data_IF_998900172088
#
_entry.id   IF_998900172088
#
_cell.length_a   1.000
_cell.length_b   1.000
_cell.length_c   1.000
_cell.angle_alpha   90.00
_cell.angle_beta   90.00
_cell.angle_gamma   90.00
#
_symmetry.space_group_name_H-M   'P 1'
#
loop_
_entity.id
_entity.type
_entity.pdbx_description
1 polymer ?
#
# COMPACT_ATOMS: atom_id res chain seq x y z
N UNK A 1 -18.68 -1.83 -1.67
CA UNK A 1 -19.90 -1.47 -0.40
C UNK A 1 -20.46 -0.02 -1.16
N UNK A 2 -21.32 0.77 -1.05
CA UNK A 2 -21.66 1.62 -1.07
C UNK A 2 -23.16 2.13 -0.16
N UNK A 3 -22.48 3.10 0.56
CA UNK A 3 -23.40 3.67 1.42
C UNK A 3 -23.57 5.78 1.00
N UNK A 4 -24.59 5.76 0.16
CA UNK A 4 -25.28 6.92 -0.02
C UNK A 4 -26.49 8.06 0.50
N UNK A 5 -26.41 7.13 1.57
CA UNK A 5 -27.86 8.02 2.41
C UNK A 5 -27.45 9.13 3.27
N UNK A 6 -28.14 10.35 3.10
CA UNK A 6 -28.05 11.14 3.75
C UNK A 6 -28.80 11.23 5.64
N UNK A 7 -28.37 10.70 6.25
CA UNK A 7 -28.76 10.46 7.99
C UNK A 7 -28.43 11.72 8.79
N UNK A 8 -29.63 12.46 8.99
CA UNK A 8 -29.53 13.57 9.94
C UNK A 8 -30.80 12.79 11.22
N UNK A 9 -30.26 12.55 12.10
CA UNK A 9 -31.11 11.64 13.47
C UNK A 9 -31.44 13.45 14.57
N UNK A 10 -30.36 13.93 15.05
CA UNK A 10 -30.28 15.02 15.73
C UNK A 10 -30.85 16.27 14.99
N UNK A 11 -30.83 16.30 13.83
CA UNK A 11 -31.37 17.47 13.23
C UNK A 11 -30.23 18.95 13.28
N UNK A 12 -29.07 18.42 13.69
CA UNK A 12 -27.87 19.54 13.94
C UNK A 12 -27.07 19.63 12.07
N UNK A 13 -28.46 19.80 11.24
CA UNK A 13 -27.36 20.37 9.64
C UNK A 13 -26.20 19.32 9.22
N UNK A 14 -25.81 18.27 9.84
CA UNK A 14 -24.83 17.48 9.77
C UNK A 14 -24.86 16.34 9.32
N UNK A 15 -24.02 15.70 8.78
CA UNK A 15 -23.70 13.95 8.08
C UNK A 15 -23.71 13.14 9.73
N UNK A 16 -24.66 12.37 10.52
CA UNK A 16 -24.33 11.68 11.47
C UNK A 16 -23.61 10.45 10.93
N UNK A 17 -23.41 10.12 9.63
CA UNK A 17 -22.43 9.07 9.02
C UNK A 17 -22.20 9.53 7.88
N UNK A 18 -20.80 9.48 7.19
CA UNK A 18 -20.14 9.64 6.18
C UNK A 18 -20.58 8.95 4.74
N UNK A 19 -21.27 9.42 3.80
CA UNK A 19 -21.26 8.65 2.51
C UNK A 19 -20.32 8.03 2.18
N UNK A 20 -20.21 6.70 1.84
CA UNK A 20 -18.95 6.20 1.61
C UNK A 20 -19.40 5.22 0.25
N UNK A 21 -18.20 5.58 -0.45
CA UNK A 21 -18.18 4.73 -2.25
C UNK A 21 -16.66 3.41 -1.74
N UNK A 22 -16.51 2.17 -1.71
CA UNK A 22 -15.64 1.49 -1.94
C UNK A 22 -15.39 0.52 -2.45
N UNK A 23 -14.72 0.26 -3.56
CA UNK A 23 -14.43 -0.57 -4.43
C UNK A 23 -12.59 -1.31 -4.61
N UNK A 24 -12.89 -2.46 -4.30
CA UNK A 24 -12.01 -3.08 -4.01
C UNK A 24 -11.76 -4.61 -4.95
N UNK A 25 -10.68 -4.55 -6.27
CA UNK A 25 -10.67 -5.09 -7.06
C UNK A 25 -9.12 -6.10 -6.80
N UNK A 26 -9.06 -7.48 -6.58
CA UNK A 26 -7.88 -8.11 -6.21
C UNK A 26 -7.73 -9.45 -7.42
N UNK A 27 -6.56 -9.41 -8.31
CA UNK A 27 -6.52 -10.53 -8.90
C UNK A 27 -5.31 -10.95 -8.74
N UNK A 28 -5.10 -12.32 -8.42
CA UNK A 28 -4.20 -13.15 -7.92
C UNK A 28 -3.55 -14.46 -8.97
N UNK A 29 -2.58 -14.95 -9.67
CA UNK A 29 -2.18 -15.56 -10.64
C UNK A 29 -1.01 -16.61 -9.72
N UNK A 30 -0.97 -18.11 -9.62
CA UNK A 30 0.08 -19.19 -9.70
C UNK A 30 -0.11 -19.66 -10.29
N UNK A 31 1.35 -20.03 -10.64
CA UNK A 31 2.62 -20.88 -11.61
C UNK A 31 3.12 -22.02 -10.75
N UNK A 32 2.86 -23.00 -10.85
CA UNK A 32 4.18 -23.82 -10.68
C UNK A 32 4.81 -24.98 -11.63
N UNK A 33 5.81 -24.90 -11.77
CA UNK A 33 6.09 -26.08 -13.02
C UNK A 33 7.88 -26.51 -13.23
N UNK A 34 7.83 -27.94 -12.50
CA UNK A 34 9.09 -28.31 -12.29
C UNK A 34 9.83 -27.70 -10.62
N UNK A 35 10.94 -26.74 -11.32
CA UNK A 35 11.40 -26.27 -9.90
C UNK A 35 11.15 -24.54 -9.63
N UNK A 36 9.82 -24.17 -10.55
CA UNK A 36 10.20 -22.83 -11.18
C UNK A 36 8.72 -22.45 -10.35
N UNK A 37 8.60 -21.48 -8.90
CA UNK A 37 7.26 -21.49 -8.64
C UNK A 37 6.89 -19.37 -8.46
N UNK A 38 5.80 -19.41 -8.91
CA UNK A 38 5.64 -17.84 -9.51
C UNK A 38 4.11 -17.34 -8.91
N UNK A 39 4.14 -16.42 -8.43
CA UNK A 39 3.01 -15.57 -8.21
C UNK A 39 3.19 -14.34 -8.53
N UNK A 40 1.85 -13.81 -8.92
CA UNK A 40 1.43 -12.44 -9.39
C UNK A 40 0.17 -11.93 -8.87
N UNK A 41 0.22 -10.84 -8.35
CA UNK A 41 -1.05 -10.40 -7.70
C UNK A 41 -1.00 -8.43 -8.36
N UNK A 42 -2.58 -8.25 -8.60
CA UNK A 42 -2.81 -6.98 -9.15
C UNK A 42 -3.69 -6.69 -8.17
N UNK A 43 -3.85 -5.16 -7.30
CA UNK A 43 -4.84 -4.69 -6.65
C UNK A 43 -5.16 -3.67 -6.88
N UNK A 44 -6.48 -3.44 -7.18
CA UNK A 44 -7.51 -1.47 -7.15
C UNK A 44 -7.91 -1.30 -6.33
N UNK A 45 -7.32 -0.43 -5.66
CA UNK A 45 -8.64 0.26 -4.32
C UNK A 45 -9.01 1.92 -5.35
N UNK A 46 -10.26 1.70 -4.47
CA UNK A 46 -10.91 3.00 -4.88
C UNK A 46 -11.79 3.51 -3.59
N UNK A 47 -11.78 4.55 -2.96
CA UNK A 47 -12.20 4.53 -1.89
C UNK A 47 -12.66 6.17 -1.79
N UNK A 48 -13.96 6.35 -1.43
CA UNK A 48 -14.17 7.89 -1.32
C UNK A 48 -15.69 7.89 -0.12
N UNK A 49 -15.39 8.93 0.93
CA UNK A 49 -16.03 9.03 2.12
C UNK A 49 -16.71 11.02 2.14
N UNK A 50 -17.65 11.31 1.71
CA UNK A 50 -18.50 12.12 1.78
C UNK A 50 -19.03 12.43 3.02
N UNK A 51 -18.57 13.98 3.65
CA UNK A 51 -19.39 14.49 5.40
C UNK A 51 -19.30 15.88 5.41
N UNK A 52 -19.83 15.98 6.57
CA UNK A 52 -20.25 17.68 6.70
C UNK A 52 -21.85 17.61 6.91
N UNK A 53 -21.82 19.23 6.09
CA UNK A 53 -23.63 19.42 6.17
C UNK A 53 -24.36 19.17 5.06
N UNK A 54 -25.28 18.79 5.42
CA UNK A 54 -26.33 17.88 4.55
C UNK A 54 -26.74 18.69 3.51
N UNK A 55 -27.38 18.54 2.27
CA UNK A 55 -27.96 19.51 1.00
C UNK A 55 -28.39 20.40 1.63
N UNK A 56 -29.66 20.01 2.78
CA UNK A 56 -31.19 20.53 2.55
C UNK A 56 -30.26 22.21 3.70
N UNK A 57 -29.26 21.74 4.54
CA UNK A 57 -29.18 23.04 5.29
C UNK A 57 -27.90 23.52 4.40
N UNK A 58 -27.27 23.26 3.54
CA UNK A 58 -26.26 23.93 2.47
C UNK A 58 -27.55 24.73 1.48
N UNK A 59 -28.44 24.37 1.31
CA UNK A 59 -28.97 25.16 0.15
C UNK A 59 -30.33 26.16 1.20
N UNK A 60 -30.45 26.24 2.45
CA UNK A 60 -30.56 27.11 3.66
C UNK A 60 -30.00 28.36 3.69
N UNK A 61 -28.18 28.11 3.41
CA UNK A 61 -27.17 29.48 3.51
C UNK A 61 -27.65 30.36 2.74
N UNK A 62 -27.50 31.66 2.85
CA UNK A 62 -27.66 32.57 1.44
C UNK A 62 -26.56 32.42 0.71
N UNK A 63 -26.82 33.26 -0.46
CA UNK A 63 -25.49 32.90 -2.14
C UNK A 63 -24.16 33.26 -1.24
N UNK A 64 -24.31 34.36 -0.48
CA UNK A 64 -22.89 34.62 -0.19
C UNK A 64 -22.00 33.96 0.69
N UNK A 65 -22.80 33.06 1.33
CA UNK A 65 -22.13 32.19 2.34
C UNK A 65 -22.29 30.54 1.71
N UNK A 66 -22.82 30.68 0.79
CA UNK A 66 -22.58 28.67 0.51
C UNK A 66 -21.40 28.60 -0.29
N UNK A 67 -20.74 28.87 -0.32
CA UNK A 67 -19.33 28.48 -0.52
C UNK A 67 -18.68 28.53 1.34
N UNK A 68 -19.13 29.22 1.69
CA UNK A 68 -18.55 28.83 3.36
C UNK A 68 -18.91 27.23 3.85
N UNK A 69 -20.08 26.47 3.36
CA UNK A 69 -20.41 25.23 3.62
C UNK A 69 -18.97 24.40 4.15
N UNK A 70 -19.63 23.77 5.23
CA UNK A 70 -18.19 22.49 5.40
C UNK A 70 -18.80 21.53 5.05
N UNK A 71 -18.44 21.11 4.29
CA UNK A 71 -18.01 19.44 3.65
C UNK A 71 -16.63 19.12 3.45
N UNK A 72 -16.62 17.88 3.72
CA UNK A 72 -15.29 16.45 4.16
C UNK A 72 -15.47 15.57 2.76
N UNK A 73 -14.59 15.69 1.73
CA UNK A 73 -14.49 14.92 0.70
C UNK A 73 -12.73 13.88 0.43
N UNK A 74 -13.04 13.21 1.20
CA UNK A 74 -11.76 12.41 0.89
C UNK A 74 -11.80 11.11 -0.66
N UNK A 75 -11.04 11.49 -1.28
CA UNK A 75 -10.68 10.61 -2.52
C UNK A 75 -9.60 9.81 -2.58
N UNK A 76 -9.84 8.63 -2.07
CA UNK A 76 -8.17 7.87 -2.31
C UNK A 76 -8.52 6.85 -3.19
N UNK A 77 -7.41 6.34 -4.20
CA UNK A 77 -7.31 5.29 -5.00
C UNK A 77 -5.58 4.61 -4.97
N UNK A 78 -5.53 3.48 -4.92
CA UNK A 78 -4.51 2.71 -4.64
C UNK A 78 -4.61 1.67 -5.93
N UNK A 79 -3.20 1.52 -6.48
CA UNK A 79 -2.92 0.18 -7.66
C UNK A 79 -1.93 -0.06 -6.91
N UNK A 80 -2.17 -1.62 -6.64
CA UNK A 80 -0.71 -2.45 -6.20
C UNK A 80 -0.61 -3.76 -7.46
N UNK A 81 0.97 -3.71 -7.64
CA UNK A 81 1.86 -5.18 -8.04
C UNK A 81 2.27 -5.61 -6.89
N UNK A 82 2.74 -7.01 -7.17
CA UNK A 82 3.22 -7.78 -6.63
C UNK A 82 3.67 -9.12 -7.51
N UNK A 83 5.11 -9.48 -7.14
CA UNK A 83 5.77 -10.31 -7.82
C UNK A 83 6.41 -11.59 -6.80
N UNK A 84 6.19 -12.56 -6.57
CA UNK A 84 7.09 -13.81 -5.80
C UNK A 84 7.28 -14.44 -6.88
N UNK A 85 8.58 -14.98 -7.10
CA UNK A 85 8.97 -15.81 -8.07
C UNK A 85 10.46 -16.88 -6.81
N UNK A 86 10.41 -17.69 -7.44
CA UNK A 86 10.98 -19.17 -6.44
C UNK A 86 11.78 -20.15 -7.45
N UNK A 87 12.74 -20.43 -7.58
CA UNK A 87 13.68 -21.43 -8.16
C UNK A 87 14.47 -22.00 -7.81
N UNK A 88 14.42 -23.38 -7.72
CA UNK A 88 15.05 -24.81 -6.95
C UNK A 88 15.94 -25.13 -8.34
N UNK A 89 17.13 -24.55 -7.52
CA UNK A 89 18.30 -25.01 -8.54
C UNK A 89 19.05 -26.60 -8.00
N UNK A 90 18.69 -27.10 -6.72
CA UNK A 90 19.10 -28.69 -6.38
C UNK A 90 18.17 -28.79 -4.92
N UNK A 91 17.29 -29.85 -5.31
CA UNK A 91 16.29 -30.26 -4.73
C UNK A 91 16.64 -31.05 -2.96
N UNK A 92 18.29 -31.59 -3.31
CA UNK A 92 18.99 -32.23 -2.66
C UNK A 92 19.35 -31.77 -1.39
N UNK A 93 20.11 -30.25 -2.03
CA UNK A 93 20.80 -29.86 -1.06
C UNK A 93 19.75 -28.28 -0.55
N UNK A 94 18.42 -28.72 -1.41
CA UNK A 94 17.40 -27.02 -1.27
C UNK A 94 18.34 -25.98 -1.49
N UNK A 95 19.29 -26.01 -2.76
CA UNK A 95 19.48 -24.71 -3.65
C UNK A 95 18.87 -23.93 -3.87
N UNK A 96 18.20 -22.99 -3.55
CA UNK A 96 16.89 -22.13 -4.17
C UNK A 96 17.26 -20.75 -4.21
N UNK A 97 16.57 -19.60 -4.99
CA UNK A 97 16.79 -18.59 -5.09
C UNK A 97 14.99 -18.02 -4.84
N UNK A 98 14.92 -16.94 -3.97
CA UNK A 98 13.19 -16.47 -3.98
C UNK A 98 13.59 -14.81 -4.40
N UNK A 99 12.79 -14.46 -5.37
CA UNK A 99 12.61 -12.89 -5.17
C UNK A 99 11.38 -12.60 -5.24
N UNK A 100 11.15 -11.63 -4.58
CA UNK A 100 9.51 -10.71 -4.48
C UNK A 100 10.21 -9.33 -4.86
N UNK A 101 9.21 -8.72 -5.43
CA UNK A 101 9.50 -7.37 -6.11
C UNK A 101 7.71 -7.04 -5.92
N UNK A 102 7.53 -5.62 -5.41
CA UNK A 102 6.44 -4.81 -5.48
C UNK A 102 6.32 -3.39 -5.82
N UNK A 103 5.15 -3.20 -6.39
CA UNK A 103 5.52 -1.58 -6.66
C UNK A 103 3.71 -1.23 -6.13
N UNK A 104 3.76 -0.18 -5.76
CA UNK A 104 2.14 1.12 -5.45
C UNK A 104 2.54 2.52 -5.84
N UNK A 105 1.32 2.42 -6.47
CA UNK A 105 0.97 4.31 -6.35
C UNK A 105 -0.29 4.26 -5.52
N UNK A 106 -0.21 4.95 -4.76
CA UNK A 106 -1.76 5.55 -4.02
C UNK A 106 -1.37 7.03 -4.09
N UNK A 107 -2.63 7.45 -4.44
CA UNK A 107 -3.33 8.76 -4.64
C UNK A 107 -4.24 9.24 -3.46
N UNK A 108 -4.46 10.27 -2.58
CA UNK A 108 -5.80 10.71 -2.16
C UNK A 108 -5.93 12.22 -2.16
N UNK A 109 -6.97 12.87 -2.67
CA UNK A 109 -7.32 14.15 -2.79
C UNK A 109 -8.34 14.28 -1.51
N UNK A 110 -7.82 15.06 -0.79
CA UNK A 110 -8.72 15.67 0.57
C UNK A 110 -9.30 16.83 0.90
N UNK A 111 -10.01 17.29 0.93
CA UNK A 111 -10.97 18.38 0.93
C UNK A 111 -11.98 18.57 2.91
N UNK A 112 -11.33 19.68 3.15
CA UNK A 112 -12.14 19.38 4.80
C UNK A 112 -12.27 20.78 4.78
N UNK A 113 -13.33 21.29 4.24
CA UNK A 113 -14.11 22.95 4.25
C UNK A 113 -12.83 23.46 2.94
N UNK A 114 -12.32 24.86 3.90
CA UNK A 114 -11.18 25.68 2.58
C UNK A 114 -10.22 25.08 2.87
N UNK A 115 -10.03 24.19 3.54
CA UNK A 115 -8.47 23.29 3.53
C UNK A 115 -8.62 22.02 2.12
N UNK A 116 -7.25 21.80 1.60
CA UNK A 116 -6.93 20.75 0.78
C UNK A 116 -5.65 19.90 1.27
N UNK A 117 -5.49 18.93 0.94
CA UNK A 117 -4.53 17.96 1.47
C UNK A 117 -4.23 17.16 0.33
N UNK A 118 -3.60 17.49 -1.19
CA UNK A 118 -3.46 16.21 -1.59
C UNK A 118 -2.02 15.53 -1.98
N UNK A 119 -2.28 14.13 -1.52
CA UNK A 119 -1.30 13.32 -1.92
C UNK A 119 -0.45 12.30 -2.10
N UNK A 120 0.70 12.06 -2.85
CA UNK A 120 0.85 10.40 -3.60
C UNK A 120 2.06 9.70 -3.15
N UNK A 121 1.96 8.49 -2.81
CA UNK A 121 3.21 8.16 -2.75
C UNK A 121 3.55 7.16 -3.86
N UNK A 122 4.54 6.78 -4.48
CA UNK A 122 4.71 5.82 -5.43
C UNK A 122 5.79 4.96 -4.13
N UNK A 123 5.93 3.49 -4.05
CA UNK A 123 6.74 2.75 -3.48
C UNK A 123 7.28 1.40 -4.50
N UNK A 124 8.52 1.63 -4.05
CA UNK A 124 9.23 -0.01 -4.84
C UNK A 124 10.07 -0.60 -4.21
N UNK A 125 9.35 -2.37 -3.95
CA UNK A 125 10.26 -2.92 -3.19
C UNK A 125 10.62 -4.05 -3.97
N UNK A 126 11.98 -4.28 -3.81
CA UNK A 126 12.74 -5.41 -3.96
C UNK A 126 13.39 -5.97 -2.87
N UNK A 127 13.08 -7.75 -3.01
CA UNK A 127 14.18 -8.79 -2.16
C UNK A 127 14.37 -9.90 -3.02
N UNK A 128 15.71 -10.33 -2.64
CA UNK A 128 15.93 -11.43 -2.99
C UNK A 128 16.86 -12.28 -1.89
N UNK A 129 16.87 -13.76 -1.75
CA UNK A 129 17.09 -14.63 -0.68
C UNK A 129 17.66 -15.82 -1.49
N UNK A 130 18.44 -16.07 -1.21
CA UNK A 130 19.44 -17.57 -1.60
C UNK A 130 19.62 -18.58 -0.36
N UNK A 131 19.44 -19.27 -0.69
CA UNK A 131 19.59 -20.57 0.62
C UNK A 131 19.99 -21.70 -0.28
N UNK A 132 20.70 -22.62 0.25
CA UNK A 132 20.95 -23.70 0.43
C UNK A 132 21.88 -24.26 1.64
N UNK A 133 22.06 -25.60 1.58
CA UNK A 133 22.14 -26.50 2.38
C UNK A 133 23.51 -27.63 2.00
N UNK A 134 24.58 -27.57 3.19
CA UNK A 134 25.48 -28.24 3.19
C UNK A 134 25.37 -29.64 4.10
N UNK A 135 25.76 -30.69 3.38
CA UNK A 135 25.59 -31.59 4.29
C UNK A 135 27.10 -31.95 4.67
N UNK A 136 27.72 -32.57 5.90
CA UNK A 136 28.98 -32.60 6.19
C UNK A 136 29.09 -34.14 6.70
N UNK A 137 28.51 -34.75 5.83
CA UNK A 137 28.83 -36.58 5.95
C UNK A 137 29.90 -36.86 6.10
N UNK A 138 30.78 -36.56 6.20
CA UNK A 138 31.88 -36.89 5.95
C UNK A 138 32.66 -37.45 7.09
N UNK A 139 32.60 -37.50 8.07
CA UNK A 139 32.92 -37.47 9.81
C UNK A 139 32.21 -38.59 10.63
N UNK A 140 31.18 -38.90 10.95
CA UNK A 140 30.64 -39.62 11.99
C UNK A 140 29.58 -40.00 12.10
N UNK A 141 29.09 -41.18 12.12
CA UNK A 141 27.43 -42.28 11.89
C UNK A 141 26.34 -41.86 12.72
N UNK A 142 26.65 -41.02 13.23
CA UNK A 142 25.81 -40.33 15.04
C UNK A 142 25.09 -38.87 14.42
N UNK A 143 26.02 -38.38 13.89
CA UNK A 143 25.82 -36.56 13.83
C UNK A 143 25.36 -36.11 12.40
N UNK A 144 23.73 -36.09 12.60
CA UNK A 144 23.54 -35.54 11.00
C UNK A 144 22.74 -34.33 11.30
N UNK A 145 23.76 -33.65 11.13
CA UNK A 145 23.74 -32.00 11.30
C UNK A 145 23.41 -31.26 9.75
N UNK A 146 22.37 -31.00 10.16
CA UNK A 146 22.27 -30.09 8.65
C UNK A 146 22.53 -28.53 8.81
N UNK A 147 23.72 -28.35 7.95
CA UNK A 147 24.31 -27.06 7.82
C UNK A 147 23.02 -25.92 6.84
N UNK A 148 22.55 -25.13 6.83
CA UNK A 148 21.73 -23.85 6.65
C UNK A 148 22.30 -23.24 6.34
N UNK A 149 22.48 -22.20 5.25
CA UNK A 149 22.84 -20.90 4.74
C UNK A 149 21.74 -20.01 3.94
N UNK A 150 21.37 -19.20 5.14
CA UNK A 150 20.51 -17.93 4.12
C UNK A 150 20.76 -16.50 3.78
N UNK A 151 21.06 -16.37 2.86
CA UNK A 151 21.51 -14.81 2.23
C UNK A 151 20.65 -14.05 1.75
N UNK A 152 20.57 -12.65 1.50
CA UNK A 152 19.75 -11.98 0.82
C UNK A 152 19.83 -10.36 1.21
N UNK A 153 19.36 -10.26 -0.07
CA UNK A 153 19.30 -7.88 -0.16
C UNK A 153 18.13 -7.68 -0.05
N UNK A 154 17.61 -6.23 0.09
CA UNK A 154 16.41 -5.84 0.29
C UNK A 154 16.88 -4.30 -0.21
N UNK A 155 15.75 -4.35 -1.41
CA UNK A 155 15.77 -2.50 -1.25
C UNK A 155 14.71 -1.99 -1.32
N UNK A 156 14.28 -0.66 -0.27
CA UNK A 156 12.78 -0.06 -0.65
C UNK A 156 12.75 1.12 -1.20
N UNK A 157 11.85 1.32 -2.07
CA UNK A 157 12.21 3.38 -2.77
C UNK A 157 10.56 3.62 -2.23
N UNK A 158 10.85 4.74 -1.57
CA UNK A 158 9.47 5.53 -1.21
C UNK A 158 10.06 7.06 -2.13
N UNK A 159 8.54 7.10 -2.11
CA UNK A 159 8.56 8.52 -3.16
C UNK A 159 6.96 9.35 -2.37
N UNK A 160 7.33 10.56 -1.51
CA UNK A 160 6.13 11.54 -1.44
C UNK A 160 6.16 12.23 -2.21
N UNK A 161 4.27 12.90 -2.43
CA UNK A 161 4.43 14.26 -3.27
C UNK A 161 3.40 14.96 -2.40
N UNK A 162 3.54 15.61 -1.61
CA UNK A 162 1.91 16.29 -0.28
C UNK A 162 2.11 18.02 -0.98
N UNK A 163 0.50 18.27 -1.30
CA UNK A 163 0.52 19.94 -1.22
C UNK A 163 -1.08 19.97 -0.40
N UNK A 164 -0.78 21.32 0.38
CA UNK A 164 -1.23 21.52 1.47
C UNK A 164 -1.57 23.01 0.96
N UNK A 165 -3.25 23.22 0.76
CA UNK A 165 -3.39 24.45 0.77
C UNK A 165 -4.62 24.81 1.84
N UNK A 166 -4.39 26.27 2.44
CA UNK A 166 -5.31 26.37 3.28
C UNK A 166 -6.69 27.31 3.14
N UNK A 167 -6.76 27.13 2.02
CA UNK A 167 -7.99 28.07 1.07
C UNK A 167 -7.88 29.62 1.49
N UNK A 168 -6.97 30.33 1.52
CA UNK A 168 -6.44 31.82 1.20
C UNK A 168 -5.36 32.36 0.67
N UNK A 169 -5.31 33.50 0.43
CA UNK A 169 -3.86 34.13 -0.37
C UNK A 169 -2.76 33.64 0.10
N UNK A 170 -2.44 32.78 1.18
CA UNK A 170 -0.80 31.75 1.52
C UNK A 170 -0.35 31.15 0.63
N UNK A 171 0.53 31.04 0.17
CA UNK A 171 1.01 30.06 -0.42
C UNK A 171 1.39 28.44 0.01
N UNK A 172 0.79 28.01 -0.28
CA UNK A 172 1.01 26.62 -0.18
C UNK A 172 2.09 26.19 -0.87
N UNK A 173 2.09 25.40 0.26
CA UNK A 173 3.68 24.52 0.30
C UNK A 173 3.39 22.84 -0.08
N UNK A 174 4.04 23.04 -1.22
CA UNK A 174 4.33 21.64 -1.77
C UNK A 174 5.88 20.78 -1.46
N UNK A 175 5.57 19.28 -0.89
CA UNK A 175 6.38 18.68 -0.25
C UNK A 175 6.75 17.43 -1.20
N UNK A 176 8.01 17.14 -1.82
CA UNK A 176 8.72 16.27 -2.29
C UNK A 176 9.77 15.77 -1.85
N UNK A 177 9.51 14.92 -0.93
CA UNK A 177 10.89 13.87 -1.05
C UNK A 177 10.82 12.46 -1.21
N UNK A 178 12.24 11.56 -1.44
CA UNK A 178 12.08 10.14 -1.48
C UNK A 178 12.76 9.44 -0.48
N UNK A 179 13.05 8.38 -0.77
CA UNK A 179 13.64 7.85 0.59
C UNK A 179 14.58 6.53 -0.62
N UNK A 180 15.45 5.71 0.19
CA UNK A 180 16.16 4.54 -0.31
C UNK A 180 16.57 3.81 0.98
N UNK A 181 15.92 2.61 0.81
CA UNK A 181 15.82 2.36 2.54
C UNK A 181 16.49 0.62 1.67
N UNK A 182 17.91 0.47 1.97
CA UNK A 182 18.81 -1.04 1.85
C UNK A 182 18.94 -1.69 2.56
N UNK A 183 19.03 -3.03 2.83
CA UNK A 183 19.47 -4.18 3.76
C UNK A 183 19.76 -4.95 3.12
N UNK A 184 21.05 -6.19 3.58
CA UNK A 184 21.76 -7.21 3.65
C UNK A 184 21.40 -8.26 5.00
N UNK A 185 21.11 -9.20 4.33
CA UNK A 185 21.33 -10.63 5.78
C UNK A 185 21.97 -11.68 5.53
N UNK A 186 22.75 -12.55 6.62
CA UNK A 186 23.54 -13.56 5.98
C UNK A 186 23.00 -14.11 7.61
N UNK A 187 22.00 -15.34 7.43
CA UNK A 187 21.40 -16.61 8.40
C UNK A 187 22.06 -17.81 8.00
N UNK A 188 22.89 -18.12 9.40
CA UNK A 188 23.70 -19.44 9.36
C UNK A 188 22.46 -20.47 10.37
N UNK A 189 22.12 -21.72 10.16
CA UNK A 189 21.55 -22.72 11.27
C UNK A 189 22.48 -23.91 10.98
N UNK A 190 22.92 -24.40 12.37
CA UNK A 190 23.98 -25.28 12.46
C UNK A 190 22.65 -26.26 13.50
#
# INVERSE_FOLDING_TARGET
QNMSLELDHNHDGFLDMPKNTNVNLLNRWYVKTGDYTGQFLVRGLYDRRQGGQTQETIAQLPIANSQSAYHIDLNTWRVDGFVKNGYVFDADLGTSIGIIASASYHNQQNTYGPRQWNASQTNAYLNAIFQTMFDDSATDMWDDHEHKLSAGLSVNYDRYNEYLSFGTNTPSPNYIYGEVTSGIFAEYTY
#
